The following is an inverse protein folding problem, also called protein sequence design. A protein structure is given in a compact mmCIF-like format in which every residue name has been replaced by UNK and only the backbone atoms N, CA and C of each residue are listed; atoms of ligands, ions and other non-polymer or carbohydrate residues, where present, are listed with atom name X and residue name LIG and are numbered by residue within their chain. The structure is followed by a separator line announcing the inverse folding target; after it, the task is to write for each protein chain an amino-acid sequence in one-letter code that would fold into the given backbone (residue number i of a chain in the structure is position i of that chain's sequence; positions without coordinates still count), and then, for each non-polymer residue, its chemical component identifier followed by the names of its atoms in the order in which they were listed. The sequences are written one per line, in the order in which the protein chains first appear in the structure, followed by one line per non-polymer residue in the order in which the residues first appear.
data_IF_613504604294
#
_entry.id   IF_613504604294
#
_cell.length_a   1.000
_cell.length_b   1.000
_cell.length_c   1.000
_cell.angle_alpha   90.00
_cell.angle_beta   90.00
_cell.angle_gamma   90.00
#
_symmetry.space_group_name_H-M   'P 1'
#
loop_
_entity.id
_entity.type
_entity.pdbx_description
1 polymer ?
#
# COMPACT_ATOMS: atom_id res chain seq x y z
N UNK A 1 24.31 6.24 -14.86
CA UNK A 1 24.34 6.28 -13.55
C UNK A 1 24.25 4.88 -12.87
N UNK A 2 25.76 4.69 -12.25
CA UNK A 2 26.14 3.08 -11.57
C UNK A 2 25.46 3.52 -10.21
N UNK A 3 24.31 3.30 -9.99
CA UNK A 3 24.11 3.38 -8.55
C UNK A 3 24.15 2.18 -8.14
N UNK A 4 24.19 1.88 -6.57
CA UNK A 4 24.08 0.21 -6.65
C UNK A 4 22.94 -0.02 -5.92
N UNK A 5 22.32 -1.23 -5.08
CA UNK A 5 20.81 -1.56 -5.39
C UNK A 5 20.54 -0.66 -4.36
N UNK A 6 21.32 -0.18 -3.22
CA UNK A 6 21.37 0.36 -1.74
C UNK A 6 20.70 1.70 -1.80
N UNK A 7 21.60 2.30 -2.84
CA UNK A 7 21.25 3.69 -3.26
C UNK A 7 19.57 3.68 -4.26
N UNK A 8 19.33 2.87 -5.06
CA UNK A 8 18.01 2.43 -5.85
C UNK A 8 17.06 2.39 -4.82
N UNK A 9 17.10 1.45 -3.51
CA UNK A 9 16.56 0.98 -2.31
C UNK A 9 15.95 2.34 -1.78
N UNK A 10 17.13 3.39 -1.25
CA UNK A 10 16.96 4.54 -0.33
C UNK A 10 16.19 5.61 -1.59
N UNK A 11 15.99 5.44 -2.52
CA UNK A 11 15.58 6.40 -3.05
C UNK A 11 14.17 5.75 -3.62
N UNK A 12 13.60 4.85 -3.62
CA UNK A 12 12.60 4.66 -3.51
C UNK A 12 11.98 4.82 -2.44
N UNK A 13 12.34 3.92 -1.37
CA UNK A 13 11.64 4.82 -0.12
C UNK A 13 11.55 6.12 0.33
N UNK A 14 12.65 6.78 -0.15
CA UNK A 14 12.11 8.39 -0.09
C UNK A 14 10.59 8.70 -0.53
N UNK A 15 10.53 8.46 -2.23
CA UNK A 15 9.25 8.64 -3.02
C UNK A 15 8.46 8.36 -1.74
N UNK A 16 8.42 6.81 -1.85
CA UNK A 16 6.79 6.16 -1.08
C UNK A 16 6.65 6.99 0.46
N UNK A 17 7.84 7.07 1.11
CA UNK A 17 7.35 8.30 2.40
C UNK A 17 6.96 9.35 1.80
N UNK A 18 7.33 10.40 0.99
CA UNK A 18 6.48 11.20 0.21
C UNK A 18 5.16 11.05 -0.43
N UNK A 19 4.38 9.70 -0.73
CA UNK A 19 3.54 9.71 -0.94
C UNK A 19 2.65 9.11 0.15
N UNK A 20 3.03 8.55 1.16
CA UNK A 20 2.04 7.79 2.22
C UNK A 20 2.26 8.52 3.43
N UNK A 21 3.03 9.42 3.78
CA UNK A 21 2.90 10.35 4.50
C UNK A 21 1.65 11.55 4.00
N UNK A 22 0.99 12.28 3.37
CA UNK A 22 -0.40 12.84 2.85
C UNK A 22 -1.29 11.89 2.67
N UNK A 23 -0.84 10.59 2.43
CA UNK A 23 -2.49 9.79 2.19
C UNK A 23 -2.64 9.49 3.76
N UNK A 24 -1.42 9.00 4.75
CA UNK A 24 -1.80 8.52 5.68
C UNK A 24 -2.90 10.19 6.60
N UNK A 25 -2.25 11.22 6.55
CA UNK A 25 -2.59 12.26 6.95
C UNK A 25 -4.38 12.43 6.39
N UNK A 26 -4.50 12.53 5.00
CA UNK A 26 -5.70 12.31 4.97
C UNK A 26 -6.79 11.08 5.56
N UNK A 27 -6.22 9.74 5.44
CA UNK A 27 -7.12 8.79 5.72
C UNK A 27 -7.68 9.18 7.55
N UNK A 28 -6.40 9.72 8.21
CA UNK A 28 -6.31 9.73 9.83
C UNK A 28 -8.06 11.00 9.93
N UNK A 29 -7.62 12.22 9.18
CA UNK A 29 -8.61 13.22 9.56
C UNK A 29 -9.95 13.13 9.04
N UNK A 30 -9.95 12.21 7.53
CA UNK A 30 -11.34 12.20 7.08
C UNK A 30 -12.37 11.38 7.94
N UNK A 31 -13.70 12.24 8.34
CA UNK A 31 -14.79 11.71 8.19
C UNK A 31 -15.34 10.48 7.73
N UNK A 32 -14.71 10.13 5.99
CA UNK A 32 -15.44 9.49 5.56
C UNK A 32 -14.58 8.30 5.66
N UNK A 33 -13.27 7.86 6.09
CA UNK A 33 -12.65 6.85 6.39
C UNK A 33 -13.53 5.62 7.22
N UNK A 34 -13.45 4.92 6.73
CA UNK A 34 -14.14 3.67 7.53
C UNK A 34 -12.99 2.12 7.78
N UNK A 35 -13.91 1.33 7.65
CA UNK A 35 -12.85 0.14 7.27
C UNK A 35 -12.28 0.45 6.24
N UNK A 36 -12.46 0.93 5.03
CA UNK A 36 -11.68 1.01 4.12
C UNK A 36 -11.30 2.36 3.50
N UNK A 37 -10.33 2.87 2.94
CA UNK A 37 -10.29 4.17 2.47
C UNK A 37 -11.41 5.45 2.28
N UNK A 38 -12.69 5.00 2.43
CA UNK A 38 -13.71 5.59 2.10
C UNK A 38 -15.02 4.67 2.38
N UNK A 39 -15.10 4.72 3.60
CA UNK A 39 -16.52 4.05 4.10
C UNK A 39 -16.77 2.12 4.35
N UNK A 40 -17.43 1.72 4.27
CA UNK A 40 -17.24 0.32 4.77
C UNK A 40 -17.44 -0.64 3.74
N UNK A 41 -17.22 -0.19 2.13
CA UNK A 41 -17.23 -0.97 0.95
C UNK A 41 -15.82 -0.72 0.70
N UNK A 42 -15.19 -1.50 -0.14
CA UNK A 42 -13.97 -1.59 -0.80
C UNK A 42 -14.12 -0.67 -2.50
N UNK A 43 -13.25 0.45 -2.35
CA UNK A 43 -13.64 0.98 -3.58
C UNK A 43 -12.15 1.42 -4.79
N UNK A 44 -11.99 1.90 -5.55
CA UNK A 44 -10.68 2.18 -5.99
C UNK A 44 -9.49 2.94 -5.80
N UNK A 45 -9.94 3.62 -4.51
CA UNK A 45 -8.90 3.94 -3.65
C UNK A 45 -8.23 2.32 -2.69
N UNK A 46 -8.83 2.07 -2.14
CA UNK A 46 -8.44 0.56 -1.89
C UNK A 46 -7.41 -0.22 -2.58
N UNK A 47 -7.96 -0.42 -4.08
CA UNK A 47 -7.68 -1.23 -4.80
C UNK A 47 -5.97 -0.31 -5.41
N UNK A 48 -5.96 0.83 -5.97
CA UNK A 48 -4.78 1.37 -5.81
C UNK A 48 -3.98 1.52 -4.48
N UNK A 49 -4.31 1.79 -3.08
CA UNK A 49 -3.69 1.75 -1.94
C UNK A 49 -2.93 0.34 -1.94
N UNK A 50 -3.56 -1.10 -2.04
CA UNK A 50 -3.22 -2.46 -1.87
C UNK A 50 -2.06 -2.99 -2.92
N UNK A 51 -2.12 -2.06 -4.08
CA UNK A 51 -0.81 -2.33 -5.55
C UNK A 51 0.09 -1.49 -4.80
N UNK A 52 -0.23 -0.16 -4.56
CA UNK A 52 1.16 0.74 -3.99
C UNK A 52 1.90 -0.57 -2.61
N UNK A 53 1.27 -0.58 -2.01
CA UNK A 53 1.30 -1.31 -0.41
C UNK A 53 2.06 -2.53 -1.02
N UNK A 54 1.69 -3.21 -1.97
CA UNK A 54 2.27 -4.90 -2.06
C UNK A 54 3.42 -4.33 -2.98
N UNK A 55 3.64 -3.33 -3.99
CA UNK A 55 4.68 -2.85 -4.69
C UNK A 55 5.80 -2.55 -3.67
N UNK A 56 5.80 -1.74 -2.46
CA UNK A 56 6.70 -0.94 -2.06
C UNK A 56 7.46 -2.42 -1.60
N UNK A 57 6.67 -2.98 -0.65
CA UNK A 57 7.18 -4.29 -0.12
C UNK A 57 8.49 -4.83 -0.58
N UNK A 58 8.74 -5.24 -1.78
CA UNK A 58 10.21 -5.65 -1.57
C UNK A 58 11.44 -4.90 -1.70
N UNK A 59 10.94 -3.41 -1.15
CA UNK A 59 11.90 -1.92 -0.92
C UNK A 59 12.28 -2.13 0.77
N UNK A 60 11.52 -2.95 1.18
CA UNK A 60 11.18 -2.78 2.85
C UNK A 60 10.80 -1.80 2.94
N UNK A 61 10.10 -1.14 2.76
CA UNK A 61 9.45 0.04 3.13
C UNK A 61 8.41 -0.78 4.62
N UNK A 62 9.00 0.62 5.70
CA UNK A 62 8.50 0.46 7.05
C UNK A 62 6.87 0.95 7.14
N UNK A 63 5.88 0.30 7.49
CA UNK A 63 4.35 0.47 7.70
C UNK A 63 3.84 1.19 8.34
N UNK A 64 5.00 0.68 9.78
CA UNK A 64 4.75 0.92 11.30
C UNK A 64 4.81 2.62 11.54
N UNK A 65 5.34 3.47 10.54
CA UNK A 65 4.78 4.39 10.07
C UNK A 65 3.32 5.33 9.81
N UNK A 66 2.89 4.42 9.35
CA UNK A 66 1.26 4.60 8.09
C UNK A 66 0.04 3.56 8.61
N UNK A 67 -0.30 3.46 10.45
CA UNK A 67 -0.92 2.39 10.89
C UNK A 67 -2.37 2.43 10.26
N UNK A 68 -2.85 3.71 9.79
CA UNK A 68 -4.40 3.71 9.04
C UNK A 68 -4.08 2.61 7.81
N UNK A 69 -3.47 3.18 7.13
CA UNK A 69 -3.01 2.47 5.46
C UNK A 69 -2.45 1.05 6.24
N UNK A 70 -1.86 0.45 6.88
CA UNK A 70 -1.46 -0.84 6.71
C UNK A 70 -3.19 -1.54 7.75
N UNK A 71 -3.48 -0.95 8.51
CA UNK A 71 -5.15 -1.44 8.89
C UNK A 71 -5.71 -1.75 7.45
N UNK A 72 -6.30 -0.52 6.63
CA UNK A 72 -6.97 -1.00 5.10
C UNK A 72 -6.24 -1.88 4.45
N UNK A 73 -5.34 -1.66 4.49
CA UNK A 73 -4.45 -2.92 3.40
C UNK A 73 -4.88 -4.36 4.03
N UNK A 74 -4.67 -4.32 5.18
CA UNK A 74 -4.94 -5.43 6.01
C UNK A 74 -6.68 -5.79 5.92
N UNK A 75 -7.37 -4.61 6.00
CA UNK A 75 -8.97 -5.63 5.80
C UNK A 75 -9.12 -5.45 4.16
N UNK A 76 -8.64 -5.15 3.00
CA UNK A 76 -8.48 -5.73 1.69
C UNK A 76 -8.06 -6.77 1.62
N UNK A 77 -6.93 -6.76 2.13
CA UNK A 77 -5.90 -8.63 2.06
C UNK A 77 -7.01 -10.02 2.88
N UNK A 78 -8.14 -9.54 3.51
CA UNK A 78 -9.17 -10.11 4.33
C UNK A 78 -9.90 -10.83 3.41
N UNK A 79 -10.52 -10.34 1.96
CA UNK A 79 -10.65 -10.11 1.38
C UNK A 79 -10.49 -10.99 -0.33
N UNK A 80 -11.76 -12.37 -0.33
CA UNK A 80 -11.12 -13.12 -1.11
C UNK A 80 -10.85 -12.73 -2.87
N UNK A 81 -11.42 -11.27 -3.25
CA UNK A 81 -10.99 -10.68 -4.43
C UNK A 81 -10.09 -10.39 -4.57
N UNK A 82 -9.34 -9.65 -3.44
CA UNK A 82 -8.15 -8.98 -3.20
C UNK A 82 -6.93 -10.23 -3.59
N UNK A 83 -7.22 -11.25 -2.72
CA UNK A 83 -6.46 -12.17 -2.24
C UNK A 83 -6.21 -13.07 -3.83
N UNK A 84 -7.07 -13.43 -4.65
CA UNK A 84 -7.04 -13.78 -5.66
C UNK A 84 -6.71 -13.18 -7.11
N UNK A 85 -6.27 -11.62 -6.70
CA UNK A 85 -5.65 -10.82 -7.33
C UNK A 85 -4.02 -10.24 -6.97
N UNK A 86 -3.79 -10.95 -5.95
CA UNK A 86 -2.96 -10.63 -5.62
C UNK A 86 -1.59 -11.38 -6.69
N UNK A 87 -0.34 -10.52 -6.40
CA UNK A 87 0.54 -11.31 -7.83
C UNK A 87 0.99 -12.48 -8.03
N UNK A 88 1.31 -12.98 -6.93
CA UNK A 88 1.27 -14.87 -6.62
C UNK A 88 0.42 -15.35 -6.94
N UNK A 89 -0.87 -15.06 -7.41
CA UNK A 89 -2.15 -16.21 -7.80
C UNK A 89 -1.98 -15.47 -8.86
N UNK A 90 -1.55 -15.14 -9.88
CA UNK A 90 -1.61 -14.91 -11.17
C UNK A 90 -0.70 -16.13 -11.48
N UNK A 91 -1.16 -16.47 -13.07
CA UNK A 91 -0.99 -17.40 -14.04
C UNK A 91 0.57 -17.37 -14.64
N UNK A 92 1.01 -16.13 -14.64
CA UNK A 92 2.12 -16.02 -15.09
C UNK A 92 3.22 -15.59 -13.83
N UNK A 93 2.43 -15.81 -12.65
CA UNK A 93 3.79 -15.51 -11.13
C UNK A 93 4.80 -16.63 -11.46
N UNK A 94 6.09 -16.54 -11.82
CA UNK A 94 7.16 -17.18 -11.44
C UNK A 94 7.27 -18.24 -10.24
#
# INVERSE_FOLDING_TARGET
FGAGDEDVANWFRHWVNEGFQPIEKILTSSAETGTFCHGETPGLADICLVAQVTSNARFGVDLTRYPTIARIHAACMALPAFQKAAPQNQIDAE
#
